data_IF_417799941285
#
_entry.id   IF_417799941285
#
_cell.length_a   1.000
_cell.length_b   1.000
_cell.length_c   1.000
_cell.angle_alpha   90.00
_cell.angle_beta   90.00
_cell.angle_gamma   90.00
#
_symmetry.space_group_name_H-M   'P 1'
#
loop_
_entity.id
_entity.type
_entity.pdbx_description
1 polymer ?
#
# COMPACT_ATOMS: atom_id res chain seq x y z
N UNK A 1 -5.18 -22.81 -18.69
CA UNK A 1 -6.19 -23.52 -18.78
C UNK A 1 -6.70 -24.19 -17.46
N UNK A 2 -6.82 -23.27 -16.31
CA UNK A 2 -7.51 -23.59 -15.07
C UNK A 2 -8.94 -23.64 -14.99
N UNK A 3 -8.97 -24.94 -14.88
CA UNK A 3 -10.27 -25.51 -15.08
C UNK A 3 -10.96 -25.03 -13.79
N UNK A 4 -12.05 -23.77 -13.27
CA UNK A 4 -12.14 -23.58 -12.45
C UNK A 4 -13.08 -24.64 -11.65
N UNK A 5 -13.04 -25.24 -10.37
CA UNK A 5 -12.88 -25.77 -9.57
C UNK A 5 -14.70 -25.83 -9.42
N UNK A 6 -15.31 -24.72 -9.47
CA UNK A 6 -16.94 -24.45 -9.64
C UNK A 6 -17.67 -24.37 -11.36
N UNK A 7 -17.47 -25.48 -12.12
CA UNK A 7 -17.67 -25.98 -13.08
C UNK A 7 -19.05 -27.28 -13.03
N UNK A 8 -18.97 -26.74 -11.70
CA UNK A 8 -19.73 -28.31 -11.14
C UNK A 8 -21.30 -28.11 -11.36
N UNK A 9 -21.75 -29.37 -11.98
CA UNK A 9 -23.40 -29.40 -11.66
C UNK A 9 -24.12 -28.79 -10.74
N UNK A 10 -23.78 -28.37 -9.30
CA UNK A 10 -24.25 -28.07 -8.39
C UNK A 10 -24.44 -27.01 -8.20
N UNK A 11 -23.52 -26.14 -8.70
CA UNK A 11 -23.60 -24.42 -9.00
C UNK A 11 -24.57 -23.82 -9.71
N UNK A 12 -24.96 -24.95 -10.98
CA UNK A 12 -26.05 -24.68 -11.39
C UNK A 12 -27.52 -24.86 -10.91
N UNK A 13 -27.36 -25.81 -9.88
CA UNK A 13 -28.87 -26.20 -9.77
C UNK A 13 -29.21 -25.27 -8.18
N UNK A 14 -28.64 -24.86 -7.85
CA UNK A 14 -28.82 -24.11 -6.33
C UNK A 14 -28.56 -22.55 -6.37
N UNK A 15 -29.40 -21.90 -6.59
CA UNK A 15 -29.05 -20.44 -6.13
C UNK A 15 -28.45 -19.77 -5.27
N UNK A 16 -29.51 -20.74 -3.73
CA UNK A 16 -28.94 -20.57 -2.56
C UNK A 16 -27.60 -20.46 -2.33
N UNK A 17 -27.10 -21.33 -2.91
CA UNK A 17 -25.29 -21.80 -2.85
C UNK A 17 -25.03 -20.76 -3.73
N UNK A 18 -25.34 -20.32 -4.56
CA UNK A 18 -24.50 -19.33 -5.21
C UNK A 18 -24.88 -17.83 -4.35
N UNK A 19 -25.75 -17.38 -3.81
CA UNK A 19 -25.51 -16.17 -3.09
C UNK A 19 -25.33 -16.41 -1.71
N UNK A 20 -25.05 -17.91 -1.12
CA UNK A 20 -23.78 -17.98 -0.10
C UNK A 20 -22.48 -17.46 -0.73
N UNK A 21 -22.26 -18.22 -1.96
CA UNK A 21 -20.86 -17.95 -2.36
C UNK A 21 -20.09 -16.33 -2.65
N UNK A 22 -21.94 -15.50 -2.86
CA UNK A 22 -21.67 -14.15 -3.35
C UNK A 22 -21.27 -13.40 -1.55
N UNK A 23 -22.01 -13.82 -0.70
CA UNK A 23 -22.21 -13.00 0.26
C UNK A 23 -20.59 -13.44 1.26
N UNK A 24 -20.26 -14.95 1.18
CA UNK A 24 -19.03 -15.09 1.46
C UNK A 24 -17.75 -14.14 1.23
N UNK A 25 -17.99 -14.39 -0.13
CA UNK A 25 -16.94 -13.18 -1.04
C UNK A 25 -17.22 -11.96 -0.81
N UNK A 26 -18.48 -11.07 -0.41
CA UNK A 26 -18.47 -10.06 -0.30
C UNK A 26 -17.51 -9.80 1.50
N UNK A 27 -17.98 -10.42 2.17
CA UNK A 27 -17.34 -10.82 3.37
C UNK A 27 -16.09 -10.78 3.73
N UNK A 28 -15.46 -10.99 2.68
CA UNK A 28 -14.18 -11.77 2.81
C UNK A 28 -13.38 -10.33 2.49
N UNK A 29 -13.78 -9.66 1.41
CA UNK A 29 -13.44 -8.40 0.49
C UNK A 29 -13.71 -7.02 1.60
N UNK A 30 -14.42 -7.57 2.05
CA UNK A 30 -15.06 -5.92 3.25
C UNK A 30 -13.80 -6.22 4.78
N UNK A 31 -14.03 -7.09 5.10
CA UNK A 31 -12.60 -7.75 6.29
C UNK A 31 -11.08 -7.75 5.52
N UNK A 32 -10.87 -7.79 4.27
CA UNK A 32 -9.18 -7.62 4.11
C UNK A 32 -9.10 -6.26 4.15
N UNK A 33 -10.24 -4.84 3.76
CA UNK A 33 -9.46 -3.74 3.96
C UNK A 33 -9.04 -3.60 5.51
N UNK A 34 -9.72 -3.47 6.48
CA UNK A 34 -9.32 -3.52 8.16
C UNK A 34 -8.38 -4.44 8.70
N UNK A 35 -8.13 -5.09 8.29
CA UNK A 35 -7.27 -6.15 8.42
C UNK A 35 -5.92 -6.01 7.59
N UNK A 36 -6.03 -5.21 7.11
CA UNK A 36 -4.76 -4.56 5.73
C UNK A 36 -4.38 -3.38 6.63
N UNK A 37 -5.09 -2.56 7.34
CA UNK A 37 -5.07 -1.18 7.65
C UNK A 37 -4.42 -1.51 8.71
N UNK A 38 -4.36 -2.86 10.17
CA UNK A 38 -3.57 -2.89 11.27
C UNK A 38 -2.85 -4.08 11.02
N UNK A 39 -2.40 -4.47 9.89
CA UNK A 39 -1.17 -5.67 9.52
C UNK A 39 -0.13 -5.18 8.44
N UNK A 40 -0.32 -3.53 7.96
CA UNK A 40 0.26 -3.28 7.02
C UNK A 40 1.67 -2.85 7.48
N UNK A 41 2.50 -3.39 7.34
CA UNK A 41 3.95 -2.73 7.34
C UNK A 41 4.35 -1.90 6.72
N UNK A 42 5.03 -0.83 6.93
CA UNK A 42 5.37 0.37 6.07
C UNK A 42 7.29 0.67 6.49
N UNK A 43 8.11 0.35 5.87
CA UNK A 43 9.55 0.87 5.49
C UNK A 43 8.94 2.56 4.96
N UNK A 44 10.18 2.89 5.81
CA UNK A 44 10.67 4.36 5.80
C UNK A 44 11.75 4.50 4.91
N UNK A 45 11.65 5.10 3.90
CA UNK A 45 12.82 5.56 2.73
C UNK A 45 13.47 7.12 3.40
N UNK A 46 14.59 7.06 3.22
CA UNK A 46 15.32 8.10 3.48
C UNK A 46 16.48 8.20 2.33
N UNK A 47 16.25 8.99 1.34
CA UNK A 47 17.61 9.01 0.61
C UNK A 47 17.67 10.43 -0.19
N UNK A 48 18.76 11.05 -0.50
CA UNK A 48 19.00 12.30 -1.11
C UNK A 48 18.37 12.34 -2.74
N UNK A 49 17.47 13.32 -3.06
CA UNK A 49 17.16 13.77 -3.93
C UNK A 49 17.12 14.23 -4.92
N UNK A 50 17.82 15.54 -4.51
CA UNK A 50 17.75 16.91 -5.28
C UNK A 50 18.37 17.86 -4.56
N UNK A 51 18.89 19.09 -5.06
CA UNK A 51 19.30 20.36 -4.38
C UNK A 51 18.29 21.22 -4.98
N UNK A 52 17.85 22.03 -4.35
CA UNK A 52 16.76 23.24 -4.65
C UNK A 52 17.16 24.58 -4.27
N UNK A 53 16.86 25.66 -5.00
CA UNK A 53 17.65 26.72 -4.81
C UNK A 53 15.48 27.95 -4.54
N UNK A 54 14.74 27.46 -5.14
CA UNK A 54 13.19 28.09 -4.53
C UNK A 54 12.54 27.17 -4.08
N UNK A 55 11.92 26.90 -2.90
CA UNK A 55 10.97 26.40 -2.39
C UNK A 55 9.73 27.63 -2.09
N UNK A 56 8.59 26.81 -2.22
CA UNK A 56 7.28 27.60 -1.23
C UNK A 56 7.30 27.88 -0.10
N UNK A 57 6.68 28.67 0.29
CA UNK A 57 5.96 29.12 1.82
C UNK A 57 6.10 28.37 2.29
N UNK A 58 5.42 27.33 2.45
CA UNK A 58 5.08 25.99 2.73
C UNK A 58 6.31 25.04 3.31
N UNK A 59 7.47 24.76 1.95
CA UNK A 59 8.27 23.82 2.65
C UNK A 59 9.49 24.97 3.18
N UNK A 60 9.26 26.02 2.70
CA UNK A 60 9.95 26.88 3.78
C UNK A 60 10.06 26.71 5.16
N UNK A 61 8.81 26.77 5.88
CA UNK A 61 8.21 26.23 6.88
C UNK A 61 8.61 25.51 7.56
N UNK A 62 9.05 24.16 6.60
CA UNK A 62 9.03 22.54 6.77
C UNK A 62 10.63 22.24 6.57
N UNK A 63 11.34 23.63 6.63
CA UNK A 63 12.67 23.37 6.14
C UNK A 63 13.64 23.49 7.22
N UNK A 64 14.63 22.10 7.76
CA UNK A 64 15.12 22.00 9.11
C UNK A 64 16.38 22.70 8.68
N UNK A 65 17.30 23.63 9.69
CA UNK A 65 18.38 24.06 9.31
C UNK A 65 19.62 22.86 9.68
N UNK A 66 19.95 23.08 9.00
CA UNK A 66 20.88 21.49 9.30
C UNK A 66 21.51 21.91 10.51
N UNK A 67 22.13 22.75 11.30
CA UNK A 67 22.88 23.20 12.69
C UNK A 67 22.05 22.93 14.00
N UNK A 68 20.28 22.47 13.33
CA UNK A 68 19.59 22.43 14.53
C UNK A 68 19.15 20.98 14.25
N UNK A 69 19.41 20.08 13.66
CA UNK A 69 19.95 18.49 13.54
C UNK A 69 20.44 17.59 15.03
N UNK A 70 20.02 16.87 15.30
CA UNK A 70 20.88 16.11 16.60
C UNK A 70 21.66 15.36 15.72
N UNK A 71 23.16 15.14 16.39
CA UNK A 71 24.20 14.19 16.23
C UNK A 71 23.98 13.28 15.01
N UNK A 72 22.73 12.49 14.98
CA UNK A 72 22.28 11.28 14.51
C UNK A 72 21.63 11.16 13.61
N UNK A 73 20.86 12.16 13.28
CA UNK A 73 20.23 13.18 12.05
C UNK A 73 20.98 13.59 10.88
N UNK A 74 22.08 14.26 11.76
CA UNK A 74 23.56 14.97 11.02
C UNK A 74 24.05 13.95 10.19
N UNK A 75 24.36 13.01 11.11
CA UNK A 75 25.26 11.82 10.32
C UNK A 75 24.25 11.22 9.03
N UNK A 76 23.22 10.75 9.41
CA UNK A 76 22.01 10.71 8.52
C UNK A 76 21.82 11.15 7.02
N UNK A 77 21.72 12.78 7.78
CA UNK A 77 21.80 13.59 6.45
C UNK A 77 23.35 13.71 5.35
N UNK A 78 24.12 13.74 6.14
CA UNK A 78 25.13 13.69 5.53
C UNK A 78 25.35 12.01 4.84
N UNK A 79 25.36 11.29 5.22
CA UNK A 79 25.63 10.04 4.43
C UNK A 79 24.71 9.31 3.83
N UNK A 80 23.45 10.73 3.43
CA UNK A 80 22.63 10.62 2.21
C UNK A 80 22.84 11.31 1.15
N UNK A 81 23.59 12.52 1.60
CA UNK A 81 24.23 13.27 0.75
C UNK A 81 25.22 12.59 -0.21
N UNK A 82 25.55 11.94 0.45
CA UNK A 82 26.93 10.89 0.04
C UNK A 82 26.39 9.96 -1.05
N UNK A 83 25.17 9.54 -0.86
CA UNK A 83 24.25 8.36 -1.73
C UNK A 83 23.41 7.27 -1.40
N UNK A 84 24.24 7.35 0.00
CA UNK A 84 23.41 6.07 0.90
C UNK A 84 22.05 6.11 1.05
N UNK A 85 21.59 5.54 0.81
CA UNK A 85 20.01 5.00 0.91
C UNK A 85 19.84 4.43 2.24
N UNK A 86 18.69 5.24 3.32
CA UNK A 86 18.56 4.61 4.17
C UNK A 86 16.61 3.77 4.64
N UNK A 87 16.88 2.32 4.67
CA UNK A 87 15.38 2.08 4.83
C UNK A 87 15.36 1.64 6.06
N UNK A 88 14.20 2.29 6.98
CA UNK A 88 14.43 2.01 8.59
C UNK A 88 13.03 0.59 8.59
N UNK A 89 12.87 -0.09 9.20
CA UNK A 89 11.38 -0.65 9.67
C UNK A 89 10.61 -0.19 10.96
N UNK A 90 11.29 1.27 11.27
CA UNK A 90 10.72 1.59 12.28
C UNK A 90 10.46 3.45 12.04
N UNK A 91 9.01 3.48 11.91
CA UNK A 91 8.12 4.87 11.52
C UNK A 91 8.34 5.92 13.00
N UNK A 92 8.93 5.58 13.72
CA UNK A 92 9.11 6.52 15.07
C UNK A 92 10.29 7.33 14.69
N UNK A 93 11.19 7.47 13.70
CA UNK A 93 12.14 8.62 13.19
C UNK A 93 11.80 9.35 12.24
N UNK A 94 10.65 10.31 12.47
CA UNK A 94 10.72 11.26 11.97
C UNK A 94 12.34 12.01 11.38
N UNK A 95 12.42 12.20 9.47
CA UNK A 95 13.51 12.46 9.04
C UNK A 95 13.20 13.82 8.36
N UNK A 96 13.77 15.00 8.43
CA UNK A 96 13.60 15.94 7.84
C UNK A 96 13.59 15.98 6.16
N UNK A 97 12.50 16.16 5.64
CA UNK A 97 12.50 16.26 3.91
C UNK A 97 13.07 17.30 3.78
N UNK A 98 13.08 18.63 4.05
CA UNK A 98 14.38 19.65 3.38
C UNK A 98 15.17 20.03 4.85
N UNK A 99 16.27 20.32 4.15
CA UNK A 99 17.39 20.14 5.56
C UNK A 99 18.60 21.77 4.27
N UNK A 100 18.34 22.59 5.20
CA UNK A 100 19.20 23.85 4.90
C UNK A 100 20.59 23.61 5.13
N UNK A 101 21.54 23.66 4.46
CA UNK A 101 23.16 23.80 4.70
C UNK A 101 23.85 24.75 3.92
N UNK A 102 24.57 25.92 4.37
CA UNK A 102 25.62 26.88 4.19
C UNK A 102 24.69 27.56 2.68
N UNK A 103 23.63 27.80 3.13
CA UNK A 103 22.97 28.79 1.79
C UNK A 103 21.95 28.20 0.84
N UNK A 104 22.27 25.99 0.42
CA UNK A 104 21.88 25.58 -0.32
C UNK A 104 20.67 24.96 0.81
N UNK A 105 19.65 24.84 -0.14
CA UNK A 105 18.44 23.71 0.22
C UNK A 105 18.61 21.73 -0.22
N UNK A 106 18.59 20.89 0.45
CA UNK A 106 18.79 20.02 0.19
C UNK A 106 17.43 19.02 0.25
N UNK A 107 16.41 18.72 -0.67
CA UNK A 107 15.32 18.08 -0.17
C UNK A 107 16.05 16.49 -0.30
N UNK A 108 15.31 15.52 0.74
CA UNK A 108 15.01 14.23 0.90
C UNK A 108 14.04 13.41 0.17
N UNK A 109 14.26 12.55 -0.38
CA UNK A 109 12.92 11.72 -0.52
C UNK A 109 12.74 11.19 1.12
N UNK A 110 11.80 10.72 1.63
CA UNK A 110 11.12 11.01 2.83
C UNK A 110 10.25 10.39 2.77
N UNK A 111 10.20 9.17 2.37
CA UNK A 111 8.73 8.45 2.10
C UNK A 111 8.60 7.05 3.06
N UNK A 112 7.01 7.15 3.20
CA UNK A 112 6.78 5.20 3.72
C UNK A 112 6.44 4.50 2.46
N UNK A 113 6.74 3.87 2.36
CA UNK A 113 6.51 2.80 1.33
C UNK A 113 5.76 1.41 2.17
N UNK A 114 5.02 0.37 1.85
CA UNK A 114 4.71 -0.81 2.06
C UNK A 114 5.38 -1.87 1.64
N UNK A 115 6.09 -2.31 3.01
CA UNK A 115 6.79 -3.59 2.82
C UNK A 115 6.12 -4.84 2.38
N UNK A 116 5.69 -5.15 0.73
CA UNK A 116 5.45 -6.04 0.36
C UNK A 116 5.86 -7.49 0.37
N UNK A 117 7.20 -7.52 1.49
CA UNK A 117 7.83 -8.50 1.45
C UNK A 117 7.13 -9.45 3.07
N UNK A 118 6.49 -8.41 3.75
CA UNK A 118 5.88 -8.51 4.55
C UNK A 118 4.92 -8.95 4.71
N UNK A 119 4.23 -10.50 5.13
CA UNK A 119 2.98 -11.27 4.86
C UNK A 119 1.88 -10.04 5.33
N UNK A 120 1.78 -9.58 6.26
CA UNK A 120 0.75 -8.58 6.91
C UNK A 120 0.37 -7.18 6.11
N UNK A 121 1.17 -7.59 4.88
CA UNK A 121 0.53 -6.03 3.95
C UNK A 121 0.72 -7.01 2.54
N UNK A 122 0.78 -7.94 2.57
CA UNK A 122 0.43 -8.76 0.59
C UNK A 122 -0.81 -9.82 1.37
N UNK A 123 -0.91 -10.53 2.07
CA UNK A 123 -1.76 -11.28 2.42
C UNK A 123 -3.10 -11.00 2.55
N UNK A 124 -3.53 -10.14 2.95
CA UNK A 124 -4.66 -9.09 3.00
C UNK A 124 -5.09 -9.12 1.79
N UNK A 125 -4.78 -8.64 1.15
CA UNK A 125 -4.75 -8.20 -0.61
C UNK A 125 -4.91 -9.47 -1.59
N UNK A 126 -4.45 -9.96 -1.15
CA UNK A 126 -4.66 -11.48 -1.66
C UNK A 126 -5.63 -12.07 -1.31
N UNK A 127 -6.15 -12.01 -0.24
CA UNK A 127 -7.53 -12.92 0.79
C UNK A 127 -8.93 -11.46 0.08
N UNK A 128 -8.82 -10.67 0.02
CA UNK A 128 -9.59 -9.77 -0.61
C UNK A 128 -9.54 -9.93 -1.96
N UNK A 129 -9.25 -9.86 -2.95
CA UNK A 129 -8.97 -10.32 -4.33
C UNK A 129 -9.47 -12.02 -4.68
N UNK A 130 -8.94 -12.90 -3.70
CA UNK A 130 -9.95 -13.83 -3.77
C UNK A 130 -11.59 -13.76 -3.30
N UNK A 131 -12.07 -13.04 -2.42
CA UNK A 131 -13.37 -12.73 -2.25
C UNK A 131 -13.81 -11.90 -3.33
N UNK A 132 -13.40 -11.03 -3.72
CA UNK A 132 -13.52 -10.18 -5.00
C UNK A 132 -14.14 -11.31 -6.15
N UNK A 133 -12.95 -12.38 -6.65
CA UNK A 133 -13.19 -12.82 -7.37
C UNK A 133 -14.62 -14.18 -7.45
N UNK A 134 -14.50 -14.58 -6.33
CA UNK A 134 -15.87 -15.54 -6.06
C UNK A 134 -16.97 -14.62 -6.03
N UNK A 135 -17.38 -13.33 -5.45
CA UNK A 135 -18.21 -12.28 -6.02
C UNK A 135 -18.55 -12.10 -6.77
N UNK A 136 -17.84 -12.00 -8.30
CA UNK A 136 -17.63 -12.11 -9.62
C UNK A 136 -18.21 -13.27 -10.47
N UNK A 137 -18.17 -14.38 -9.82
CA UNK A 137 -17.86 -15.36 -10.15
C UNK A 137 -19.40 -16.34 -10.03
N UNK A 138 -19.90 -15.64 -8.67
CA UNK A 138 -21.54 -15.77 -8.27
C UNK A 138 -22.40 -14.91 -9.43
N UNK A 139 -21.89 -13.98 -9.82
CA UNK A 139 -22.91 -12.89 -10.37
C UNK A 139 -22.88 -13.37 -11.91
N UNK A 140 -21.65 -13.49 -12.70
CA UNK A 140 -21.55 -14.13 -13.88
C UNK A 140 -22.41 -15.13 -14.19
N UNK A 141 -22.64 -16.49 -13.29
CA UNK A 141 -22.97 -17.56 -13.30
C UNK A 141 -24.42 -17.20 -13.34
N UNK A 142 -24.88 -15.87 -12.43
CA UNK A 142 -26.44 -15.49 -12.35
C UNK A 142 -26.63 -14.91 -13.89
N UNK A 143 -26.01 -14.34 -14.18
CA UNK A 143 -26.19 -13.57 -15.33
C UNK A 143 -25.76 -14.80 -16.53
N UNK A 144 -25.53 -16.05 -16.81
CA UNK A 144 -25.42 -16.81 -17.87
C UNK A 144 -26.41 -17.95 -17.00
N UNK A 145 -27.08 -17.84 -16.46
CA UNK A 145 -28.60 -18.68 -16.06
C UNK A 145 -29.42 -18.13 -16.56
N UNK A 146 -29.64 -16.70 -16.49
CA UNK A 146 -30.73 -15.63 -16.84
C UNK A 146 -30.42 -15.39 -18.47
N UNK A 147 -29.77 -16.10 -19.56
CA UNK A 147 -29.74 -15.68 -20.76
C UNK A 147 -29.38 -14.41 -21.04
N UNK A 148 -30.09 -13.88 -22.82
CA UNK A 148 -29.59 -12.64 -23.08
C UNK A 148 -30.46 -11.62 -23.20
N UNK A 149 -31.40 -12.02 -22.46
CA UNK A 149 -32.67 -11.13 -22.10
C UNK A 149 -33.50 -11.60 -20.62
N UNK A 150 -32.46 -11.44 -20.02
CA UNK A 150 -32.95 -11.64 -17.92
C UNK A 150 -33.09 -9.86 -18.03
N UNK A 151 -34.39 -9.44 -17.95
CA UNK A 151 -34.91 -8.14 -16.91
C UNK A 151 -35.48 -8.46 -16.11
#
# INVERSE_FOLDING_TARGET
MVRSLLGSSLLQRYATLRFGLMLLGVSILLASVPVWLGTADFDYHYSFDRERTELSFEEQTQTAPYRQLTGETEQRVDAALDGKTYNFEDDTVELPEFVRRDGTTYEFDARRTVDWTNPGSFVPVVVGLVGLWLAIEAVQHERQHLGPYGH
#
